data_IF_414713228109
#
_entry.id   IF_414713228109
#
_cell.length_a   1.000
_cell.length_b   1.000
_cell.length_c   1.000
_cell.angle_alpha   90.00
_cell.angle_beta   90.00
_cell.angle_gamma   90.00
#
_symmetry.space_group_name_H-M   'P 1'
#
loop_
_entity.id
_entity.type
_entity.pdbx_description
1 polymer ?
#
# COMPACT_ATOMS: atom_id res chain seq x y z
N UNK A 1 -6.23 -14.62 -10.60
CA UNK A 1 -5.96 -13.93 -11.62
C UNK A 1 -7.27 -13.23 -12.22
N UNK A 2 -8.15 -12.67 -11.57
CA UNK A 2 -9.52 -12.34 -12.67
C UNK A 2 -9.50 -11.59 -13.93
N UNK A 3 -10.51 -12.36 -14.54
CA UNK A 3 -10.67 -11.74 -16.01
C UNK A 3 -11.38 -10.37 -15.56
N UNK A 4 -11.05 -8.86 -15.28
CA UNK A 4 -11.34 -7.76 -15.69
C UNK A 4 -13.48 -7.99 -14.38
N UNK A 5 -12.79 -8.49 -13.27
CA UNK A 5 -13.86 -8.46 -12.74
C UNK A 5 -13.55 -8.29 -10.97
N UNK A 6 -13.92 -7.52 -10.54
CA UNK A 6 -13.52 -6.90 -8.93
C UNK A 6 -13.21 -8.25 -8.22
N UNK A 7 -12.21 -8.54 -7.60
CA UNK A 7 -11.61 -9.34 -6.97
C UNK A 7 -12.44 -9.12 -5.04
N UNK A 8 -12.99 -10.14 -4.81
CA UNK A 8 -13.24 -9.42 -3.52
C UNK A 8 -12.64 -10.74 -2.42
N UNK A 9 -11.99 -11.04 -0.92
CA UNK A 9 -11.40 -10.75 -0.06
C UNK A 9 -11.58 -12.72 -0.25
N UNK A 10 -12.86 -13.14 -0.36
CA UNK A 10 -13.44 -13.90 -0.79
C UNK A 10 -12.85 -14.71 -1.66
N UNK A 11 -13.00 -14.07 -3.12
CA UNK A 11 -12.01 -14.66 -3.94
C UNK A 11 -11.23 -15.01 -4.07
N UNK A 12 -10.12 -13.84 -3.46
CA UNK A 12 -8.96 -14.21 -2.79
C UNK A 12 -8.06 -15.55 -2.48
N UNK A 13 -8.97 -15.70 -1.17
CA UNK A 13 -8.96 -17.27 -0.60
C UNK A 13 -9.61 -17.84 -1.43
N UNK A 14 -10.34 -18.07 -2.18
CA UNK A 14 -10.82 -19.61 -2.64
C UNK A 14 -9.41 -19.50 -3.69
N UNK A 15 -8.76 -18.53 -4.63
CA UNK A 15 -8.12 -18.89 -5.59
C UNK A 15 -6.41 -19.40 -4.43
N UNK A 16 -6.43 -18.54 -3.71
CA UNK A 16 -5.31 -19.08 -2.61
C UNK A 16 -5.34 -20.57 -2.17
N UNK A 17 -6.37 -21.04 -1.81
CA UNK A 17 -6.79 -22.43 -1.08
C UNK A 17 -6.93 -23.52 -2.51
N UNK A 18 -7.42 -22.78 -3.28
CA UNK A 18 -7.27 -23.86 -4.76
C UNK A 18 -5.77 -23.95 -5.50
N UNK A 19 -4.91 -23.05 -5.35
CA UNK A 19 -3.62 -22.93 -6.05
C UNK A 19 -1.98 -22.66 -4.84
N UNK A 20 -2.40 -23.60 -4.15
CA UNK A 20 -1.07 -23.53 -3.15
C UNK A 20 0.00 -23.74 -3.62
N UNK A 21 -0.20 -24.30 -5.05
CA UNK A 21 1.55 -24.49 -5.12
C UNK A 21 2.30 -23.82 -6.51
N UNK A 22 1.45 -22.57 -6.70
CA UNK A 22 1.95 -22.10 -7.65
C UNK A 22 1.80 -20.45 -8.15
N UNK A 23 1.75 -19.92 -7.09
CA UNK A 23 1.86 -18.30 -6.76
C UNK A 23 2.52 -17.20 -5.30
N UNK A 24 3.45 -16.81 -5.67
CA UNK A 24 3.87 -15.90 -5.13
C UNK A 24 2.69 -14.69 -4.70
N UNK A 25 2.04 -14.85 -3.96
CA UNK A 25 1.34 -13.78 -3.44
C UNK A 25 1.45 -12.55 -2.93
N UNK A 26 1.06 -11.48 -2.83
CA UNK A 26 1.35 -10.21 -2.22
C UNK A 26 0.63 -10.49 -1.04
N UNK A 27 0.94 -10.18 0.12
CA UNK A 27 0.62 -10.47 1.36
C UNK A 27 -0.36 -9.41 1.44
N UNK A 28 -0.47 -8.01 1.16
CA UNK A 28 -1.53 -6.76 1.18
C UNK A 28 -1.86 -6.89 -0.18
N UNK A 29 -3.54 -6.60 -0.44
CA UNK A 29 -4.14 -7.19 -1.41
C UNK A 29 -3.80 -6.02 -2.60
N UNK A 30 -3.64 -4.56 -2.72
CA UNK A 30 -2.88 -4.02 -3.43
C UNK A 30 -1.61 -3.70 -3.51
N UNK A 31 -1.22 -3.52 -4.64
CA UNK A 31 0.37 -2.72 -4.55
C UNK A 31 0.63 -2.09 -3.72
N UNK A 32 -0.43 -0.66 -3.79
CA UNK A 32 -0.59 0.99 -3.60
C UNK A 32 -0.70 0.67 -1.93
N UNK A 33 -1.08 -0.57 -1.21
CA UNK A 33 -1.25 -0.82 0.15
C UNK A 33 0.58 -0.45 0.96
N UNK A 34 1.55 -1.11 0.18
CA UNK A 34 2.21 -1.22 0.44
C UNK A 34 3.30 0.57 0.40
N UNK A 35 2.63 1.11 -0.71
CA UNK A 35 3.11 2.85 -0.59
C UNK A 35 2.65 3.65 -0.05
N UNK A 36 0.96 2.99 0.98
CA UNK A 36 0.62 3.93 1.87
C UNK A 36 0.83 3.04 3.40
N UNK A 37 2.02 2.54 3.28
CA UNK A 37 2.58 2.22 4.78
C UNK A 37 2.69 3.60 5.64
N UNK A 38 2.25 3.36 6.86
CA UNK A 38 2.50 4.68 7.19
C UNK A 38 3.79 5.11 7.20
N UNK A 39 5.06 3.93 7.75
CA UNK A 39 6.10 4.33 7.48
C UNK A 39 6.75 4.65 6.25
N UNK A 40 6.04 4.80 5.08
CA UNK A 40 6.40 5.04 3.83
C UNK A 40 6.24 6.53 3.73
N UNK A 41 4.71 7.21 4.31
CA UNK A 41 4.32 8.41 4.31
C UNK A 41 4.70 9.66 5.58
N UNK A 42 5.36 8.52 6.50
CA UNK A 42 5.95 9.34 7.71
C UNK A 42 7.17 9.88 6.90
N UNK A 43 7.78 8.81 6.72
CA UNK A 43 9.35 9.34 5.37
C UNK A 43 8.97 10.47 4.48
N UNK A 44 7.92 9.96 3.85
CA UNK A 44 7.72 11.49 2.39
C UNK A 44 7.27 12.96 3.37
N UNK A 45 6.82 12.48 4.50
CA UNK A 45 6.48 14.16 5.20
C UNK A 45 7.56 14.39 5.98
N UNK A 46 8.08 13.78 6.31
CA UNK A 46 10.04 14.45 6.86
C UNK A 46 10.61 14.95 5.63
N UNK A 47 11.09 14.16 4.69
CA UNK A 47 11.58 14.53 3.47
C UNK A 47 11.39 15.73 2.80
N UNK A 48 9.45 16.25 2.68
CA UNK A 48 9.24 17.39 2.54
C UNK A 48 8.55 18.25 2.91
N UNK A 49 9.50 18.67 4.43
CA UNK A 49 8.50 19.64 5.54
C UNK A 49 7.13 19.71 5.49
N UNK A 50 6.19 18.11 5.46
CA UNK A 50 4.96 18.05 5.47
C UNK A 50 4.71 17.76 6.91
N UNK A 51 3.04 17.99 8.01
CA UNK A 51 2.90 17.37 8.79
C UNK A 51 2.05 16.24 8.41
N UNK A 52 2.28 15.42 9.38
CA UNK A 52 1.60 13.80 8.79
C UNK A 52 0.71 13.57 9.94
N UNK A 53 -0.48 13.86 9.46
CA UNK A 53 -1.91 13.42 10.61
C UNK A 53 -2.29 12.01 10.93
N UNK A 54 -1.72 11.57 11.62
CA UNK A 54 -1.50 10.46 12.49
C UNK A 54 -2.71 9.87 13.12
N UNK A 55 -3.54 10.59 13.05
CA UNK A 55 -5.16 10.65 13.86
C UNK A 55 -5.93 10.32 12.33
N UNK A 56 -5.85 11.11 11.62
CA UNK A 56 -6.66 10.59 10.21
C UNK A 56 -6.35 9.21 9.63
N UNK A 57 -5.13 9.09 9.41
CA UNK A 57 -4.48 7.73 9.14
C UNK A 57 -5.01 6.75 9.65
N UNK A 58 -4.82 6.64 11.19
CA UNK A 58 -5.22 5.47 11.91
C UNK A 58 -7.03 5.82 12.02
N UNK A 59 -7.36 6.41 11.63
CA UNK A 59 -9.00 6.31 11.41
C UNK A 59 -9.71 5.91 9.86
N UNK A 60 -8.45 6.40 8.86
CA UNK A 60 -8.61 5.77 7.36
C UNK A 60 -8.13 4.39 7.36
N UNK A 61 -6.74 3.97 7.81
CA UNK A 61 -6.48 2.97 7.77
C UNK A 61 -6.90 1.85 8.68
N UNK A 62 -7.55 1.15 8.84
CA UNK A 62 -8.10 -0.08 9.76
C UNK A 62 -7.40 -1.28 9.94
N UNK A 63 -7.00 -1.71 8.02
CA UNK A 63 -6.49 -3.48 7.95
C UNK A 63 -6.23 -2.63 6.16
N UNK A 64 -4.69 -2.43 6.34
CA UNK A 64 -3.40 -2.09 5.48
C UNK A 64 -3.52 -3.64 4.28
N UNK A 65 -3.91 -4.18 5.40
CA UNK A 65 -3.81 -6.01 4.37
C UNK A 65 -4.92 -5.98 3.29
N UNK A 66 -6.40 -6.04 3.92
CA UNK A 66 -6.89 -6.10 3.23
C UNK A 66 -8.26 -5.38 2.68
N UNK A 67 -7.70 -3.68 2.89
CA UNK A 67 -8.58 -2.42 2.26
C UNK A 67 -8.04 -2.21 0.97
N UNK A 68 -8.94 -1.43 0.10
CA UNK A 68 -8.73 -0.97 -1.10
C UNK A 68 -8.34 0.56 -0.71
N UNK A 69 -7.09 0.58 -0.74
CA UNK A 69 -6.83 2.18 -0.23
C UNK A 69 -6.41 2.91 -1.56
N UNK A 70 -6.14 1.95 -3.26
CA UNK A 70 -6.44 2.91 -4.29
C UNK A 70 -7.22 3.68 -4.49
N UNK A 71 -8.23 3.56 -4.15
CA UNK A 71 -9.25 4.72 -4.18
C UNK A 71 -9.24 5.80 -3.36
N UNK A 72 -8.31 5.86 -2.37
CA UNK A 72 -8.37 6.88 -1.66
C UNK A 72 -7.05 7.66 -1.40
N UNK A 73 -6.72 7.78 -2.51
CA UNK A 73 -5.22 8.43 -2.77
C UNK A 73 -5.34 10.10 -2.03
N UNK A 74 -7.03 10.15 -2.30
CA UNK A 74 -6.91 11.71 -2.24
C UNK A 74 -7.20 12.07 -1.03
N UNK A 75 -7.88 10.91 0.16
CA UNK A 75 -7.63 11.44 1.32
C UNK A 75 -6.23 11.11 1.55
N UNK A 76 -5.31 10.20 1.52
CA UNK A 76 -3.66 9.79 1.65
C UNK A 76 -3.10 11.06 1.87
N UNK A 77 -3.28 11.92 0.54
CA UNK A 77 -2.66 13.14 0.18
C UNK A 77 -2.78 14.38 1.45
N UNK A 78 -4.28 14.34 1.94
CA UNK A 78 -4.49 15.34 3.05
C UNK A 78 -3.82 14.76 4.17
N UNK A 79 -3.81 13.32 4.58
CA UNK A 79 -3.09 12.86 5.80
C UNK A 79 -1.72 13.62 5.93
N UNK A 80 -1.04 13.70 4.76
CA UNK A 80 0.26 14.13 4.06
C UNK A 80 0.40 15.97 4.30
N UNK A 81 -0.72 16.63 4.31
CA UNK A 81 -1.10 18.27 4.64
C UNK A 81 -0.74 18.93 3.02
N UNK A 82 -1.15 17.69 2.22
CA UNK A 82 -0.93 17.83 0.91
C UNK A 82 -2.20 19.22 0.17
N UNK A 83 -2.32 19.67 0.44
CA UNK A 83 -3.67 21.07 -0.16
C UNK A 83 -3.60 21.29 -1.61
N UNK A 84 -2.83 20.90 -2.09
CA UNK A 84 -2.88 21.56 -3.56
C UNK A 84 -2.65 20.14 -4.78
N UNK A 85 -3.04 20.15 -6.29
CA UNK A 85 -3.00 19.49 -6.87
C UNK A 85 -2.13 18.76 -7.52
N UNK A 86 -1.65 17.27 -6.58
CA UNK A 86 -0.76 16.46 -7.14
C UNK A 86 -1.43 15.34 -8.37
N UNK A 87 -0.55 15.19 -9.26
CA UNK A 87 -0.65 14.48 -10.10
C UNK A 87 -0.61 12.52 -8.80
N UNK A 88 -1.92 11.64 -9.33
CA UNK A 88 -1.93 10.50 -8.30
C UNK A 88 -0.33 9.84 -8.52
N UNK A 89 -0.22 9.70 -10.03
CA UNK A 89 0.85 8.38 -10.09
C UNK A 89 1.93 9.56 -10.12
N UNK A 90 2.29 10.92 -9.60
CA UNK A 90 3.54 11.43 -9.44
C UNK A 90 3.81 11.42 -7.66
N UNK A 91 2.76 11.10 -7.78
CA UNK A 91 2.49 11.22 -5.69
C UNK A 91 2.93 9.84 -5.73
N UNK A 92 2.39 8.50 -5.89
CA UNK A 92 3.00 7.46 -5.84
C UNK A 92 4.40 7.36 -6.26
N UNK A 93 4.89 7.82 -7.14
CA UNK A 93 6.10 7.62 -7.89
C UNK A 93 6.87 8.59 -6.99
N UNK A 94 6.95 9.23 -6.22
CA UNK A 94 7.16 10.15 -5.03
C UNK A 94 7.34 9.13 -3.58
N UNK A 95 6.14 8.56 -3.33
CA UNK A 95 6.01 7.42 -2.57
C UNK A 95 7.49 6.31 -2.44
N UNK A 96 7.40 5.97 -3.56
CA UNK A 96 7.70 4.83 -3.97
C UNK A 96 9.66 4.75 -3.85
N UNK A 97 9.60 6.14 -4.00
CA UNK A 97 11.30 6.77 -3.48
C UNK A 97 11.64 6.47 -2.31
N UNK A 98 10.69 6.89 -1.20
CA UNK A 98 11.14 6.94 0.40
C UNK A 98 11.17 5.89 0.76
N UNK A 99 10.48 4.47 0.37
CA UNK A 99 10.87 3.09 0.51
C UNK A 99 12.40 2.23 0.46
N UNK A 100 13.16 2.51 1.63
CA UNK A 100 14.37 2.27 2.05
C UNK A 100 14.45 0.52 2.35
N UNK A 101 15.59 -0.10 2.11
CA UNK A 101 15.41 -1.49 2.86
C UNK A 101 15.35 -1.94 4.46
N UNK A 102 15.65 -0.80 4.96
CA UNK A 102 15.71 -0.87 6.60
C UNK A 102 14.56 -1.02 6.61
N UNK A 103 12.80 -0.31 5.97
CA UNK A 103 11.45 -0.38 6.42
C UNK A 103 11.16 -1.66 6.41
N UNK A 104 10.34 -2.03 6.94
CA UNK A 104 9.55 -2.99 7.47
C UNK A 104 8.96 -3.82 5.94
N UNK A 105 7.87 -2.50 5.66
CA UNK A 105 7.54 -2.74 4.25
C UNK A 105 8.15 -3.03 2.98
N UNK A 106 9.39 -2.80 2.76
CA UNK A 106 10.38 -3.20 2.09
C UNK A 106 10.69 -4.29 2.11
N UNK A 107 10.68 -5.35 3.61
CA UNK A 107 11.30 -6.78 4.15
C UNK A 107 9.59 -7.68 3.57
N UNK A 108 8.80 -7.23 3.86
CA UNK A 108 7.36 -7.62 3.42
C UNK A 108 7.42 -7.85 1.87
N UNK A 109 7.54 -6.96 0.97
CA UNK A 109 7.74 -7.17 -0.47
C UNK A 109 8.58 -7.77 -0.86
N UNK A 110 9.77 -7.62 -0.74
CA UNK A 110 10.83 -8.75 -1.03
C UNK A 110 10.52 -10.11 -0.92
N UNK A 111 10.25 -10.58 0.64
CA UNK A 111 9.72 -11.73 1.53
C UNK A 111 8.49 -12.21 0.00
N UNK A 112 7.51 -11.43 -0.13
CA UNK A 112 6.30 -12.06 -1.37
C UNK A 112 6.85 -12.26 -2.40
N UNK A 113 8.12 -11.57 -3.04
CA UNK A 113 8.42 -11.91 -4.05
C UNK A 113 10.06 -12.81 -4.51
N UNK A 114 10.28 -12.86 -3.28
CA UNK A 114 11.37 -13.52 -3.10
C UNK A 114 11.96 -14.75 -2.71
N UNK A 115 11.15 -14.96 -1.36
CA UNK A 115 11.04 -16.19 -0.52
C UNK A 115 10.23 -17.16 -1.44
N UNK A 116 10.71 -18.54 -1.09
CA UNK A 116 9.89 -19.89 -1.82
C UNK A 116 9.27 -20.15 -0.62
N UNK A 117 8.25 -19.98 -0.34
CA UNK A 117 7.17 -20.78 0.18
C UNK A 117 7.55 -22.27 -0.48
#
# INVERSE_FOLDING_TARGET
MASGRDTTEKNRQLYLDNNSANHRVLTRWEIENYLYDKEVLLQYCLENELEFDENEYNNLVKDINNQNLKDLTGKIKNICGITFNVNPKEFKSNLSKCISKEMKVYQELISCIFDRS
#
